data_IF_297041068647
#
_entry.id   IF_297041068647
#
_cell.length_a   1.000
_cell.length_b   1.000
_cell.length_c   1.000
_cell.angle_alpha   90.00
_cell.angle_beta   90.00
_cell.angle_gamma   90.00
#
_symmetry.space_group_name_H-M   'P 1'
#
loop_
_entity.id
_entity.type
_entity.pdbx_description
1 polymer ?
#
# COMPACT_ATOMS: atom_id res chain seq x y z
N UNK A 1 20.77 -9.22 -3.99
CA UNK A 1 20.77 -9.63 -3.20
C UNK A 1 20.64 -10.50 -2.14
N UNK A 2 21.68 -11.36 -1.08
CA UNK A 2 21.44 -12.26 -0.48
C UNK A 2 20.37 -11.83 0.70
N UNK A 3 19.56 -12.59 1.10
CA UNK A 3 18.77 -12.30 1.93
C UNK A 3 19.05 -12.57 3.40
N UNK A 4 18.97 -11.62 4.73
CA UNK A 4 19.95 -11.78 5.65
C UNK A 4 18.92 -13.27 6.46
N UNK A 5 20.08 -13.60 7.33
CA UNK A 5 19.26 -14.77 8.05
C UNK A 5 18.12 -14.30 9.19
N UNK A 6 18.34 -12.92 9.92
CA UNK A 6 17.58 -12.21 9.93
C UNK A 6 17.26 -10.57 9.94
N UNK A 7 15.94 -10.39 10.23
CA UNK A 7 15.78 -8.83 9.02
C UNK A 7 14.86 -8.24 10.95
N UNK A 8 15.87 -6.81 11.11
CA UNK A 8 15.76 -5.73 12.34
C UNK A 8 14.22 -5.46 11.85
N UNK A 9 13.46 -5.18 13.47
CA UNK A 9 12.21 -4.42 12.89
C UNK A 9 12.48 -2.90 12.99
N UNK A 10 11.09 -2.62 12.46
CA UNK A 10 12.05 -0.53 12.58
C UNK A 10 11.87 -0.14 13.68
N UNK A 11 11.74 -0.64 14.79
CA UNK A 11 12.16 0.00 16.08
C UNK A 11 13.08 -0.24 16.60
N UNK A 12 13.86 -1.02 16.55
CA UNK A 12 15.16 -1.75 16.39
C UNK A 12 16.52 -0.94 15.53
N UNK A 13 16.10 -0.98 14.28
CA UNK A 13 16.77 -0.35 13.44
C UNK A 13 16.84 1.61 13.00
N UNK A 14 15.63 2.34 13.47
CA UNK A 14 15.37 3.18 12.80
C UNK A 14 14.73 3.87 14.67
N UNK A 15 14.80 3.41 15.76
CA UNK A 15 14.01 3.61 16.81
C UNK A 15 12.38 3.86 16.66
N UNK A 16 11.39 3.26 15.58
CA UNK A 16 10.33 3.92 15.41
C UNK A 16 9.64 3.77 16.64
N UNK A 17 8.57 4.09 17.16
CA UNK A 17 7.34 4.54 17.57
C UNK A 17 6.17 3.87 16.61
N UNK A 18 5.60 3.08 16.78
CA UNK A 18 4.82 2.17 16.40
C UNK A 18 3.39 2.26 17.19
N UNK A 19 2.23 2.32 16.34
CA UNK A 19 0.99 2.32 16.60
C UNK A 19 -0.26 1.96 15.84
N UNK A 20 -0.99 0.94 16.73
CA UNK A 20 -2.24 0.72 15.91
C UNK A 20 -3.32 1.54 15.71
N UNK A 21 -4.02 1.84 14.76
CA UNK A 21 -4.89 3.28 14.65
C UNK A 21 -5.86 2.74 14.30
N UNK A 22 -6.59 1.88 14.06
CA UNK A 22 -7.66 1.34 13.30
C UNK A 22 -8.01 -0.40 14.01
N UNK A 23 -8.46 -1.20 13.40
CA UNK A 23 -8.52 -2.38 13.19
C UNK A 23 -10.08 -2.76 12.64
N UNK A 24 -11.03 -2.13 13.23
CA UNK A 24 -12.57 -1.93 12.35
C UNK A 24 -12.78 -0.25 12.19
N UNK A 25 -13.91 -0.10 10.79
CA UNK A 25 -14.13 0.80 10.50
C UNK A 25 -15.41 1.22 11.10
N UNK A 26 -16.37 -0.17 10.52
CA UNK A 26 -17.36 -0.12 11.72
C UNK A 26 -17.57 -1.56 12.22
N UNK A 27 -18.21 -1.63 13.33
CA UNK A 27 -17.86 -2.71 14.29
C UNK A 27 -19.28 -3.15 14.08
N UNK A 28 -19.21 -4.91 13.63
CA UNK A 28 -18.22 -5.83 14.44
C UNK A 28 -17.34 -6.21 12.98
N UNK A 29 -17.80 -6.00 11.72
CA UNK A 29 -17.77 -6.66 10.64
C UNK A 29 -17.00 -5.78 9.56
N UNK A 30 -16.43 -4.96 9.40
CA UNK A 30 -15.37 -4.22 8.46
C UNK A 30 -14.03 -3.77 9.17
N UNK A 31 -12.85 -4.92 9.09
CA UNK A 31 -11.46 -4.61 9.13
C UNK A 31 -10.99 -3.35 8.22
N UNK A 32 -10.12 -2.66 9.08
CA UNK A 32 -9.53 -1.84 8.80
C UNK A 32 -8.19 -1.94 8.67
N UNK A 33 -7.83 -1.99 7.04
CA UNK A 33 -6.32 -2.57 7.01
C UNK A 33 -5.61 -1.31 5.81
N UNK A 34 -4.50 -1.82 5.29
CA UNK A 34 -3.72 -1.24 4.32
C UNK A 34 -4.10 0.93 4.41
N UNK A 35 -3.58 1.05 4.94
CA UNK A 35 -3.82 2.72 5.40
C UNK A 35 -2.99 3.15 4.50
N UNK A 36 -3.07 4.38 4.38
CA UNK A 36 -2.17 5.02 3.00
C UNK A 36 -2.51 6.82 3.98
N UNK A 37 -1.36 7.52 4.12
CA UNK A 37 -1.51 8.55 5.00
C UNK A 37 -0.76 9.34 3.75
N UNK A 38 -1.14 10.81 3.73
CA UNK A 38 -0.98 12.04 2.91
C UNK A 38 -1.53 13.34 3.64
N UNK A 39 -0.53 14.10 3.70
CA UNK A 39 -0.61 15.79 4.38
C UNK A 39 -0.79 16.50 3.25
N UNK A 40 -2.19 17.47 3.59
CA UNK A 40 -2.50 18.58 2.45
C UNK A 40 -2.55 19.58 3.74
N UNK A 41 -2.72 20.96 2.62
CA UNK A 41 -2.63 22.27 3.24
C UNK A 41 -4.17 22.65 4.37
N UNK A 42 -4.94 21.71 3.50
CA UNK A 42 -6.19 22.29 3.60
C UNK A 42 -6.94 21.13 5.05
N UNK A 43 -6.59 19.99 4.75
CA UNK A 43 -7.26 19.07 5.80
C UNK A 43 -6.15 18.10 6.81
N UNK A 44 -4.99 18.84 6.43
CA UNK A 44 -3.87 18.32 7.95
C UNK A 44 -3.13 16.97 7.00
N UNK A 45 -3.12 15.48 8.14
CA UNK A 45 -2.97 14.37 8.00
C UNK A 45 -4.23 13.42 7.90
N UNK A 46 -4.58 13.22 6.78
CA UNK A 46 -5.46 12.29 6.25
C UNK A 46 -5.15 10.63 6.42
N UNK A 47 -5.86 10.07 6.85
CA UNK A 47 -5.89 8.77 6.59
C UNK A 47 -6.71 7.66 5.61
N UNK A 48 -6.16 7.31 4.40
CA UNK A 48 -7.28 6.40 3.80
C UNK A 48 -7.04 5.08 4.35
N UNK A 49 -7.87 4.38 4.19
CA UNK A 49 -8.28 2.68 5.01
C UNK A 49 -8.98 1.97 4.02
N UNK A 50 -8.34 0.94 4.10
CA UNK A 50 -9.02 -0.36 2.91
C UNK A 50 -9.76 -0.61 4.00
N UNK A 51 -11.30 -1.21 3.63
CA UNK A 51 -11.90 -2.11 4.18
C UNK A 51 -12.44 -2.95 3.85
N UNK A 52 -12.87 -4.15 4.32
CA UNK A 52 -13.09 -5.48 3.90
C UNK A 52 -14.31 -6.32 4.89
N UNK A 53 -15.00 -7.13 4.50
CA UNK A 53 -15.60 -8.17 5.08
C UNK A 53 -14.89 -9.18 5.48
N UNK A 54 -13.78 -9.38 5.38
CA UNK A 54 -13.13 -10.38 5.61
C UNK A 54 -11.83 -10.01 5.85
N UNK A 55 -11.17 -10.62 6.90
CA UNK A 55 -9.79 -10.54 7.28
C UNK A 55 -9.07 -11.93 7.69
N UNK A 56 -7.50 -11.71 7.64
CA UNK A 56 -6.71 -12.93 8.07
C UNK A 56 -6.53 -13.13 9.18
N UNK A 57 -6.89 -13.79 10.17
CA UNK A 57 -6.58 -14.30 11.55
C UNK A 57 -5.98 -15.40 11.82
N UNK A 58 -5.29 -15.29 12.84
CA UNK A 58 -4.07 -16.44 13.01
C UNK A 58 -3.74 -17.38 11.38
N UNK A 59 -3.64 -16.69 10.52
CA UNK A 59 -3.30 -17.34 9.36
C UNK A 59 -3.88 -18.17 8.13
N UNK A 60 -5.49 -18.17 8.99
CA UNK A 60 -6.84 -18.19 8.16
C UNK A 60 -7.06 -17.03 7.73
N UNK A 61 -7.94 -16.73 6.27
CA UNK A 61 -9.07 -16.20 5.87
C UNK A 61 -10.28 -16.26 6.99
N UNK A 62 -10.66 -15.30 7.80
CA UNK A 62 -12.30 -15.47 8.05
C UNK A 62 -13.00 -14.52 7.53
N UNK A 63 -14.03 -15.24 6.78
CA UNK A 63 -15.12 -14.36 6.12
C UNK A 63 -16.89 -14.55 6.98
N UNK A 64 -16.54 -13.22 6.94
CA UNK A 64 -17.91 -12.65 7.60
C UNK A 64 -18.84 -12.13 6.94
N UNK A 65 -19.88 -12.70 6.23
CA UNK A 65 -21.70 -12.93 5.21
C UNK A 65 -22.36 -11.65 6.07
N UNK A 66 -22.47 -10.69 5.01
CA UNK A 66 -23.68 -9.59 5.22
C UNK A 66 -24.85 -10.46 6.07
N UNK A 67 -25.03 -11.63 5.95
CA UNK A 67 -26.48 -11.47 6.04
C UNK A 67 -26.62 -13.14 6.43
N UNK A 68 -25.88 -13.55 7.42
CA UNK A 68 -26.66 -14.94 8.32
C UNK A 68 -26.15 -15.66 8.40
N UNK A 69 -25.47 -16.16 7.12
CA UNK A 69 -24.59 -17.24 6.53
C UNK A 69 -23.14 -17.79 7.66
N UNK A 70 -23.31 -19.02 7.96
CA UNK A 70 -21.92 -19.30 8.91
C UNK A 70 -20.38 -19.07 8.56
N UNK A 71 -19.43 -18.39 8.85
CA UNK A 71 -18.16 -18.37 8.81
C UNK A 71 -17.51 -19.83 8.53
N UNK A 72 -17.14 -19.66 7.18
CA UNK A 72 -16.87 -20.85 6.46
C UNK A 72 -15.37 -20.70 7.01
N UNK A 73 -14.67 -21.53 8.50
CA UNK A 73 -13.46 -21.24 8.81
C UNK A 73 -12.66 -22.99 7.49
N UNK A 74 -11.56 -22.13 6.53
CA UNK A 74 -11.17 -23.61 6.18
C UNK A 74 -9.74 -23.73 6.66
N UNK A 75 -9.83 -25.17 7.09
CA UNK A 75 -8.66 -25.63 8.94
C UNK A 75 -7.14 -25.74 7.38
N UNK A 76 -7.18 -26.28 6.62
CA UNK A 76 -5.79 -26.65 6.44
C UNK A 76 -5.67 -26.21 4.91
N UNK A 77 -4.17 -25.84 4.47
CA UNK A 77 -3.68 -25.77 3.22
C UNK A 77 -2.07 -26.46 2.88
N UNK A 78 -2.35 -27.53 1.76
CA UNK A 78 -1.12 -27.75 1.62
C UNK A 78 -0.19 -27.01 0.91
N UNK A 79 -0.64 -26.20 0.17
CA UNK A 79 0.56 -24.85 -0.59
C UNK A 79 -0.21 -23.56 -0.46
N UNK A 80 -0.01 -22.69 0.85
CA UNK A 80 -0.46 -21.50 1.22
C UNK A 80 -0.73 -20.61 0.06
N UNK A 81 0.12 -20.68 -0.53
CA UNK A 81 0.43 -19.20 -1.75
C UNK A 81 -0.58 -19.57 -2.91
N UNK A 82 -0.76 -20.93 -3.81
CA UNK A 82 -1.72 -21.54 -4.23
C UNK A 82 -3.32 -21.34 -4.16
N UNK A 83 -3.66 -21.78 -2.59
CA UNK A 83 -4.89 -21.48 -1.89
C UNK A 83 -4.95 -20.34 -2.01
N UNK A 84 -4.50 -19.65 -1.52
CA UNK A 84 -4.33 -17.84 -0.97
C UNK A 84 -5.82 -17.45 -2.29
N UNK A 85 -4.79 -17.93 -3.72
CA UNK A 85 -4.73 -17.08 -4.75
C UNK A 85 -6.61 -18.19 -4.75
N UNK A 86 -6.72 -19.22 -4.77
CA UNK A 86 -7.97 -20.30 -5.12
C UNK A 86 -8.79 -19.94 -4.33
N UNK A 87 -8.44 -19.66 -3.45
CA UNK A 87 -10.16 -19.73 -2.71
C UNK A 87 -10.02 -18.10 -2.65
N UNK A 88 -8.79 -17.25 -2.41
CA UNK A 88 -9.70 -15.49 -2.83
C UNK A 88 -10.48 -16.02 -4.18
N UNK A 89 -9.60 -16.60 -4.99
CA UNK A 89 -10.62 -16.91 -6.65
C UNK A 89 -11.95 -17.28 -6.23
N UNK A 90 -12.15 -18.70 -5.82
CA UNK A 90 -13.32 -19.15 -5.89
C UNK A 90 -14.39 -18.36 -4.89
N UNK A 91 -13.89 -17.69 -3.76
CA UNK A 91 -14.96 -17.22 -2.86
C UNK A 91 -15.73 -15.80 -3.67
N UNK A 92 -14.52 -15.69 -4.82
CA UNK A 92 -15.58 -14.33 -5.33
C UNK A 92 -16.18 -14.28 -6.41
N UNK A 93 -15.66 -15.45 -7.01
CA UNK A 93 -16.29 -16.43 -8.32
C UNK A 93 -17.72 -17.20 -8.29
N UNK A 94 -17.26 -17.50 -6.85
CA UNK A 94 -18.15 -18.89 -6.77
C UNK A 94 -19.66 -18.25 -5.99
N UNK A 95 -19.42 -17.12 -5.74
CA UNK A 95 -20.57 -16.16 -4.42
C UNK A 95 -20.61 -14.54 -5.06
N UNK A 96 -21.73 -14.67 -5.71
CA UNK A 96 -21.66 -13.19 -6.29
C UNK A 96 -21.76 -12.37 -5.25
N UNK A 97 -21.18 -11.59 -5.24
CA UNK A 97 -20.89 -10.20 -4.58
C UNK A 97 -20.34 -10.51 -2.87
N UNK A 98 -20.06 -11.74 -1.89
CA UNK A 98 -20.43 -11.40 -0.96
C UNK A 98 -18.70 -10.94 -0.58
N UNK A 99 -17.35 -10.87 -0.97
CA UNK A 99 -16.27 -9.99 -0.49
C UNK A 99 -16.35 -8.91 -1.49
N UNK A 100 -16.73 -8.12 -0.34
CA UNK A 100 -16.56 -6.28 -0.95
C UNK A 100 -15.14 -5.59 -0.06
N UNK A 101 -14.60 -4.64 -0.92
CA UNK A 101 -13.59 -3.55 -0.51
C UNK A 101 -14.75 -2.18 -0.22
N UNK A 102 -15.11 -1.37 0.85
CA UNK A 102 -14.89 0.28 1.27
C UNK A 102 -13.92 0.61 1.40
N UNK A 103 -13.71 1.99 1.45
CA UNK A 103 -12.90 2.58 1.56
C UNK A 103 -12.99 3.95 2.67
N UNK A 104 -12.35 3.82 3.58
CA UNK A 104 -12.64 5.15 4.71
C UNK A 104 -11.77 6.25 4.68
N UNK A 105 -11.71 7.18 4.90
CA UNK A 105 -10.74 8.30 5.65
C UNK A 105 -10.66 8.77 6.70
N UNK A 106 -9.91 9.05 7.81
CA UNK A 106 -9.89 9.69 8.39
C UNK A 106 -9.05 10.75 8.96
N UNK A 107 -8.62 11.59 9.56
CA UNK A 107 -7.92 12.80 9.97
C UNK A 107 -6.64 12.35 11.34
N UNK A 108 -5.48 11.82 11.25
CA UNK A 108 -4.69 11.93 11.93
C UNK A 108 -3.82 12.89 12.80
N UNK A 109 -4.37 12.39 13.72
CA UNK A 109 -3.15 13.58 14.66
C UNK A 109 -1.78 13.01 14.61
N UNK A 110 -0.68 13.71 14.08
CA UNK A 110 0.89 12.84 14.20
C UNK A 110 1.32 13.22 15.30
N UNK A 111 1.70 13.80 16.25
CA UNK A 111 1.85 13.70 17.79
C UNK A 111 1.93 12.75 18.55
N UNK A 112 0.23 12.08 18.59
CA UNK A 112 -0.30 11.93 18.80
C UNK A 112 -0.76 9.91 18.90
N UNK A 113 -0.25 9.88 17.00
CA UNK A 113 -1.07 9.27 16.30
C UNK A 113 -2.07 8.52 16.74
N UNK A 114 -2.96 9.55 16.85
CA UNK A 114 -4.35 9.24 17.07
C UNK A 114 -5.36 9.21 16.24
N UNK A 115 -6.50 8.52 15.05
CA UNK A 115 -7.18 8.59 14.19
C UNK A 115 -8.65 9.07 14.38
N UNK A 116 -9.13 10.31 14.08
CA UNK A 116 -10.47 10.26 14.41
C UNK A 116 -11.34 10.73 13.22
N UNK A 117 -12.67 10.96 13.31
CA UNK A 117 -13.26 11.51 12.37
C UNK A 117 -13.67 11.07 11.26
N UNK A 118 -13.29 9.30 10.84
CA UNK A 118 -13.48 8.41 10.04
C UNK A 118 -14.69 8.41 9.67
N UNK A 119 -14.93 8.47 8.60
CA UNK A 119 -16.34 8.59 7.76
C UNK A 119 -15.74 7.71 6.17
N UNK A 120 -16.89 6.58 5.65
CA UNK A 120 -16.73 6.06 4.56
C UNK A 120 -16.35 7.04 3.33
N UNK A 121 -15.77 6.66 1.95
CA UNK A 121 -15.90 7.51 1.01
C UNK A 121 -17.00 6.86 0.02
N UNK A 122 -17.81 8.03 -0.39
CA UNK A 122 -18.63 7.90 -1.04
C UNK A 122 -18.38 7.74 -2.73
N UNK A 123 -18.18 6.20 -3.18
CA UNK A 123 -17.75 5.60 -4.16
C UNK A 123 -19.01 5.69 -5.30
N UNK A 124 -20.20 5.78 -5.34
CA UNK A 124 -21.35 5.87 -6.42
C UNK A 124 -21.27 6.13 -7.70
N UNK A 125 -20.81 7.84 -7.41
CA UNK A 125 -20.23 8.46 -8.97
C UNK A 125 -19.37 7.53 -9.73
N UNK A 126 -18.24 6.98 -9.14
CA UNK A 126 -16.89 6.05 -9.32
C UNK A 126 -17.32 5.13 -10.17
N UNK A 127 -18.52 3.98 -9.46
CA UNK A 127 -18.79 2.79 -9.68
C UNK A 127 -19.94 3.13 -11.27
N UNK A 128 -20.67 4.12 -11.13
CA UNK A 128 -21.75 4.29 -12.19
C UNK A 128 -21.05 4.69 -13.58
N UNK A 129 -20.20 5.58 -13.50
CA UNK A 129 -19.05 5.91 -14.64
C UNK A 129 -18.72 4.89 -14.96
N UNK A 130 -17.42 3.92 -13.96
CA UNK A 130 -17.27 2.98 -14.85
C UNK A 130 -17.83 1.46 -15.21
N UNK A 131 -17.18 1.29 -16.58
CA UNK A 131 -17.96 0.98 -17.87
C UNK A 131 -17.92 -1.04 -17.71
N UNK A 132 -17.15 -1.54 -16.67
CA UNK A 132 -16.77 -2.64 -16.30
C UNK A 132 -17.30 -3.28 -14.74
N UNK A 133 -17.89 -4.42 -15.08
CA UNK A 133 -18.50 -4.80 -13.42
C UNK A 133 -17.39 -4.99 -12.92
N UNK A 134 -17.13 -4.24 -11.56
CA UNK A 134 -16.08 -4.42 -10.24
C UNK A 134 -16.52 -5.57 -9.84
N UNK A 135 -14.92 -6.54 -9.81
CA UNK A 135 -15.30 -7.76 -9.21
C UNK A 135 -15.31 -8.00 -7.95
N UNK A 136 -14.58 -6.64 -7.16
CA UNK A 136 -14.39 -6.63 -5.88
C UNK A 136 -14.32 -4.76 -5.46
N UNK A 137 -14.54 -4.07 -6.28
CA UNK A 137 -14.51 -3.21 -5.72
C UNK A 137 -12.77 -2.78 -6.06
N UNK A 138 -12.93 -1.50 -5.23
CA UNK A 138 -11.57 -0.59 -5.11
C UNK A 138 -10.26 -1.09 -4.36
N UNK A 139 -9.06 -1.56 -4.45
CA UNK A 139 -8.03 -2.71 -3.88
C UNK A 139 -7.20 -1.39 -2.89
N UNK A 140 -6.90 -1.21 -2.08
CA UNK A 140 -5.07 -0.78 -1.57
C UNK A 140 -4.93 0.55 -2.19
N UNK A 141 -5.75 1.75 -2.04
CA UNK A 141 -5.55 3.12 -1.89
C UNK A 141 -4.67 3.57 -1.93
N UNK A 142 -4.06 4.73 -2.46
CA UNK A 142 -2.57 5.49 -2.28
C UNK A 142 -2.99 6.67 -2.26
N UNK A 143 -3.47 7.48 -1.07
CA UNK A 143 -3.84 8.99 -1.22
C UNK A 143 -2.42 9.92 -1.38
N UNK A 144 -2.87 10.46 -1.93
CA UNK A 144 -1.67 11.83 -2.51
C UNK A 144 -1.98 12.74 -3.50
N UNK A 145 -1.47 13.73 -3.42
CA UNK A 145 -2.04 14.93 -4.29
C UNK A 145 -1.40 15.54 -5.91
N UNK A 146 -1.22 15.69 -6.72
CA UNK A 146 -0.86 15.36 -7.87
C UNK A 146 -0.42 17.22 -8.59
N UNK A 147 -0.64 17.93 -7.27
CA UNK A 147 0.20 19.08 -7.55
C UNK A 147 -1.57 20.21 -7.82
N UNK A 148 -2.84 19.40 -8.33
CA UNK A 148 -3.98 20.55 -8.30
C UNK A 148 -5.40 19.50 -7.21
N UNK A 149 -5.04 18.61 -6.86
CA UNK A 149 -6.05 17.94 -6.75
C UNK A 149 -5.60 16.72 -4.99
N UNK A 150 -6.59 16.41 -4.48
CA UNK A 150 -6.23 14.56 -3.73
C UNK A 150 -6.62 14.18 -4.43
N UNK A 151 -6.27 12.52 -4.67
CA UNK A 151 -6.26 11.67 -5.39
C UNK A 151 -6.32 10.43 -4.34
N UNK A 152 -6.97 9.80 -5.07
CA UNK A 152 -6.33 8.13 -4.91
C UNK A 152 -5.99 7.00 -5.79
N UNK A 153 -5.18 6.61 -5.90
CA UNK A 153 -4.18 5.63 -6.62
C UNK A 153 -4.18 4.54 -6.61
N UNK A 154 -4.99 3.61 -6.87
CA UNK A 154 -5.66 2.48 -6.60
C UNK A 154 -5.69 0.96 -7.38
N UNK A 155 -5.70 -0.21 -6.64
CA UNK A 155 -6.31 -1.40 -7.86
C UNK A 155 -7.42 -2.05 -7.69
N UNK A 156 -7.86 -2.11 -9.00
CA UNK A 156 -9.36 -2.42 -9.20
C UNK A 156 -9.06 -3.99 -10.16
N UNK A 157 -10.00 -4.87 -10.24
CA UNK A 157 -10.17 -5.97 -10.57
C UNK A 157 -11.12 -6.11 -11.84
N UNK A 158 -11.09 -6.21 -12.99
CA UNK A 158 -11.91 -6.18 -13.92
C UNK A 158 -12.43 -7.77 -14.13
N UNK A 159 -14.03 -8.13 -14.42
CA UNK A 159 -14.07 -9.35 -14.73
C UNK A 159 -14.22 -9.80 -15.97
N UNK A 160 -13.52 -11.12 -15.86
CA UNK A 160 -13.51 -11.77 -16.64
C UNK A 160 -13.33 -12.88 -16.99
N UNK A 161 -13.14 -14.06 -17.75
CA UNK A 161 -12.60 -15.54 -17.46
C UNK A 161 -10.91 -15.58 -16.57
N UNK A 162 -10.48 -14.83 -16.90
CA UNK A 162 -9.44 -14.53 -15.80
C UNK A 162 -9.14 -13.20 -15.55
N UNK A 163 -9.59 -12.70 -13.93
CA UNK A 163 -9.14 -11.84 -13.72
C UNK A 163 -8.63 -10.35 -13.65
N UNK A 164 -8.21 -9.50 -14.09
CA UNK A 164 -6.99 -8.80 -14.62
C UNK A 164 -7.13 -7.77 -13.45
N UNK A 165 -5.68 -7.05 -13.38
CA UNK A 165 -5.72 -6.08 -12.10
C UNK A 165 -5.37 -4.95 -12.78
N UNK A 166 -5.80 -3.67 -12.65
CA UNK A 166 -5.16 -2.43 -13.62
C UNK A 166 -4.93 -1.39 -11.95
N UNK A 167 -4.38 -0.35 -12.48
CA UNK A 167 -4.42 0.55 -11.41
C UNK A 167 -5.41 1.70 -12.14
N UNK A 168 -5.85 1.83 -11.13
CA UNK A 168 -6.96 3.61 -11.44
C UNK A 168 -6.59 4.57 -10.60
N UNK A 169 -7.04 5.51 -10.90
CA UNK A 169 -7.19 6.92 -10.13
C UNK A 169 -8.50 7.74 -10.25
N UNK A 170 -8.47 8.37 -8.92
CA UNK A 170 -9.60 8.83 -8.55
C UNK A 170 -9.21 10.42 -7.91
N UNK A 171 -10.06 11.46 -8.01
CA UNK A 171 -9.91 12.52 -7.26
C UNK A 171 -10.93 12.11 -6.23
N UNK A 172 -10.54 12.85 -5.29
CA UNK A 172 -11.04 12.86 -4.02
C UNK A 172 -11.89 14.25 -3.46
N UNK A 173 -12.88 14.81 -3.46
CA UNK A 173 -13.49 15.35 -2.71
C UNK A 173 -14.21 15.28 -1.35
N UNK A 174 -13.03 16.44 -0.89
CA UNK A 174 -13.57 16.64 0.86
C UNK A 174 -14.43 17.71 1.19
N UNK A 175 -14.65 18.49 -0.24
CA UNK A 175 -15.16 20.01 0.29
C UNK A 175 -16.31 19.97 1.13
N UNK A 176 -17.62 18.91 0.66
CA UNK A 176 -18.64 18.77 1.42
C UNK A 176 -18.86 18.30 2.99
N UNK A 177 -17.62 17.45 3.56
CA UNK A 177 -17.36 17.37 4.69
C UNK A 177 -18.01 15.89 4.99
N UNK A 178 -18.20 15.24 3.44
CA UNK A 178 -18.51 13.86 3.30
C UNK A 178 -17.64 13.17 2.12
N UNK A 179 -16.76 12.66 2.01
CA UNK A 179 -15.63 12.12 1.37
C UNK A 179 -16.54 11.95 0.01
N UNK A 180 -16.27 12.01 -1.58
CA UNK A 180 -16.20 11.61 -2.55
C UNK A 180 -15.43 11.27 -3.19
N UNK A 181 -15.63 10.32 -3.81
CA UNK A 181 -14.77 9.76 -4.74
C UNK A 181 -15.27 10.17 -6.59
N UNK A 182 -14.56 10.82 -7.02
CA UNK A 182 -15.39 10.97 -8.65
C UNK A 182 -14.75 9.94 -9.54
N UNK A 183 -14.92 10.39 -10.48
CA UNK A 183 -14.84 9.31 -12.08
C UNK A 183 -13.31 8.85 -12.04
N UNK A 184 -13.42 7.34 -12.27
CA UNK A 184 -12.41 6.40 -12.70
C UNK A 184 -11.66 6.65 -14.03
N UNK A 185 -10.28 7.23 -13.56
CA UNK A 185 -9.35 6.94 -14.72
C UNK A 185 -8.27 5.90 -14.53
N UNK A 186 -8.92 4.69 -15.70
CA UNK A 186 -8.33 3.49 -15.56
C UNK A 186 -6.39 3.14 -16.80
N UNK A 187 -5.92 2.82 -15.98
CA UNK A 187 -4.82 2.83 -16.50
C UNK A 187 -4.26 1.68 -17.23
N UNK A 188 -3.99 1.60 -18.71
CA UNK A 188 -3.99 0.32 -18.96
C UNK A 188 -1.83 -0.20 -18.68
N UNK A 189 -2.08 -1.65 -18.71
CA UNK A 189 -0.81 -2.07 -18.60
C UNK A 189 0.22 -1.33 -19.26
N UNK A 190 1.22 -0.77 -19.68
CA UNK A 190 2.35 -0.79 -20.49
C UNK A 190 3.21 -1.41 -21.04
N UNK A 191 3.09 -3.01 -20.21
CA UNK A 191 4.02 -3.81 -20.85
C UNK A 191 3.11 -4.78 -21.89
N UNK A 192 1.97 -4.78 -21.00
CA UNK A 192 1.13 -6.54 -21.17
C UNK A 192 -0.67 -6.07 -20.89
N UNK A 193 -1.38 -6.35 -21.50
CA UNK A 193 -2.82 -6.63 -21.05
C UNK A 193 -3.40 -6.95 -19.96
N UNK A 194 -2.81 -8.09 -19.83
CA UNK A 194 -2.97 -9.69 -19.20
C UNK A 194 -2.22 -9.39 -18.35
N UNK A 195 -0.98 -8.71 -18.01
CA UNK A 195 -0.53 -8.28 -16.40
C UNK A 195 -1.06 -7.70 -15.67
N UNK A 196 -0.91 -8.33 -14.32
CA UNK A 196 -1.31 -8.15 -12.89
C UNK A 196 -0.83 -6.36 -12.47
N UNK A 197 -1.23 -5.24 -12.86
CA UNK A 197 -0.72 -4.09 -11.67
C UNK A 197 -1.10 -4.18 -10.86
N UNK A 198 0.30 -3.59 -9.89
CA UNK A 198 -0.58 -3.54 -9.01
C UNK A 198 0.66 -2.94 -8.37
N UNK A 199 0.29 -1.64 -7.48
CA UNK A 199 1.58 -1.39 -6.59
C UNK A 199 2.34 -0.32 -7.14
N UNK A 200 2.10 0.12 -8.25
CA UNK A 200 2.51 1.35 -8.33
C UNK A 200 2.61 2.26 -7.50
N UNK A 201 3.77 3.36 -7.62
CA UNK A 201 3.86 4.48 -6.14
C UNK A 201 4.07 6.19 -7.15
N UNK A 202 2.54 6.40 -6.86
CA UNK A 202 2.51 8.12 -7.35
C UNK A 202 3.08 9.31 -6.37
N UNK A 203 3.53 10.01 -7.27
CA UNK A 203 4.37 11.32 -6.47
C UNK A 203 3.61 12.18 -5.93
N UNK A 204 3.67 12.37 -4.75
CA UNK A 204 3.53 13.39 -4.01
C UNK A 204 3.46 14.46 -4.20
N UNK A 205 3.21 15.60 -5.19
CA UNK A 205 3.49 16.61 -5.78
C UNK A 205 3.63 17.53 -5.06
N UNK A 206 2.60 17.70 -4.01
CA UNK A 206 2.82 19.15 -3.01
C UNK A 206 3.83 19.14 -2.04
N UNK A 207 4.67 17.82 -1.56
CA UNK A 207 5.46 17.78 -0.78
C UNK A 207 6.63 17.84 -1.82
N UNK A 208 7.33 18.55 -2.78
CA UNK A 208 8.30 17.85 -3.86
C UNK A 208 8.75 19.87 -3.35
N UNK A 209 10.19 19.75 -3.56
CA UNK A 209 11.21 21.41 -3.34
C UNK A 209 10.93 21.88 -4.92
N UNK A 210 11.12 20.91 -5.75
CA UNK A 210 11.22 20.91 -6.95
C UNK A 210 10.35 19.94 -7.69
N UNK A 211 9.36 20.64 -7.88
CA UNK A 211 8.29 20.19 -8.79
C UNK A 211 8.50 20.22 -10.56
N UNK A 212 8.80 21.14 -11.09
CA UNK A 212 8.78 21.63 -12.14
C UNK A 212 9.96 20.40 -12.68
N UNK A 213 10.74 19.71 -11.70
CA UNK A 213 12.05 18.87 -12.40
C UNK A 213 11.55 16.80 -12.60
N UNK A 214 10.41 16.82 -11.87
CA UNK A 214 9.69 15.66 -12.12
C UNK A 214 8.79 15.22 -13.45
N UNK A 215 9.32 14.85 -14.44
CA UNK A 215 8.44 14.51 -15.44
C UNK A 215 8.00 13.52 -15.95
N UNK A 216 8.09 12.79 -14.27
CA UNK A 216 7.04 11.39 -14.31
C UNK A 216 5.70 11.65 -12.87
N UNK A 217 4.83 10.50 -13.08
CA UNK A 217 4.10 10.79 -12.05
C UNK A 217 3.80 9.69 -11.06
N UNK A 218 4.61 8.27 -11.97
CA UNK A 218 4.42 6.89 -10.81
C UNK A 218 5.98 6.54 -11.00
N UNK A 219 6.84 5.57 -9.99
CA UNK A 219 7.52 5.00 -10.29
C UNK A 219 6.83 3.44 -10.28
N UNK A 220 6.81 2.84 -11.49
CA UNK A 220 5.85 1.89 -12.13
C UNK A 220 6.53 0.69 -11.41
N UNK A 221 7.85 0.35 -11.62
CA UNK A 221 9.16 -0.36 -10.65
C UNK A 221 10.02 0.16 -10.61
N UNK A 222 10.93 -0.28 -9.72
CA UNK A 222 11.93 0.65 -9.25
C UNK A 222 13.07 0.30 -10.44
N UNK A 223 13.67 1.52 -10.83
CA UNK A 223 14.25 1.70 -12.30
C UNK A 223 12.94 2.27 -13.46
N UNK A 224 12.23 2.15 -12.75
CA UNK A 224 11.43 2.59 -14.75
C UNK A 224 10.11 3.15 -13.74
N UNK A 225 9.92 4.30 -14.00
CA UNK A 225 9.14 5.66 -14.30
C UNK A 225 7.75 5.59 -15.24
N UNK A 226 6.69 5.73 -15.00
CA UNK A 226 5.44 6.19 -15.94
C UNK A 226 5.66 7.43 -15.88
N UNK A 227 4.92 8.16 -16.81
CA UNK A 227 4.14 9.17 -17.55
C UNK A 227 2.41 9.41 -17.52
N UNK A 228 2.08 10.06 -16.75
CA UNK A 228 -0.04 9.60 -17.41
C UNK A 228 -0.01 10.55 -18.99
N UNK A 229 0.78 11.76 -18.88
CA UNK A 229 -0.06 12.98 -19.89
C UNK A 229 0.70 11.75 -21.37
N UNK A 230 1.72 11.69 -21.63
CA UNK A 230 2.19 10.68 -23.14
C UNK A 230 1.73 9.24 -23.00
N UNK A 231 1.16 8.36 -21.85
CA UNK A 231 1.16 7.13 -21.60
C UNK A 231 2.72 6.18 -21.62
N UNK A 232 3.89 7.14 -21.23
CA UNK A 232 5.19 6.84 -21.66
C UNK A 232 5.75 6.24 -20.06
N UNK A 233 6.23 4.47 -20.63
CA UNK A 233 7.02 3.93 -19.45
C UNK A 233 8.50 4.34 -20.15
N UNK A 234 9.33 4.99 -19.03
CA UNK A 234 10.81 5.07 -19.25
C UNK A 234 11.58 4.33 -18.55
N UNK A 235 12.65 3.93 -18.62
CA UNK A 235 13.60 2.52 -18.24
C UNK A 235 14.57 3.68 -17.79
N UNK A 236 14.65 4.22 -16.63
CA UNK A 236 15.90 5.49 -16.07
C UNK A 236 17.33 4.93 -15.68
N UNK A 237 17.24 3.46 -15.73
CA UNK A 237 18.85 3.12 -15.67
C UNK A 237 19.00 2.70 -14.08
N UNK A 238 19.99 2.45 -13.99
CA UNK A 238 20.82 2.29 -12.36
C UNK A 238 20.55 0.74 -11.94
N UNK A 239 20.83 0.80 -10.90
CA UNK A 239 20.74 -0.87 -10.03
C UNK A 239 19.54 -0.74 -9.81
N UNK A 240 18.66 -1.96 -9.95
CA UNK A 240 17.95 -2.17 -9.30
C UNK A 240 16.90 -3.75 -8.80
N UNK A 241 16.59 -3.33 -7.46
CA UNK A 241 16.61 -4.86 -6.52
C UNK A 241 15.29 -5.79 -7.31
N UNK A 242 15.70 -7.24 -7.57
CA UNK A 242 14.52 -8.00 -8.41
C UNK A 242 13.38 -8.28 -7.31
N UNK A 243 12.46 -8.59 -7.59
CA UNK A 243 11.65 -9.27 -7.11
C UNK A 243 10.62 -8.28 -5.98
N UNK A 244 10.95 -6.94 -5.79
CA UNK A 244 10.49 -5.69 -5.11
C UNK A 244 8.89 -4.90 -6.01
N UNK A 245 8.50 -4.42 -5.16
CA UNK A 245 7.09 -3.94 -5.45
C UNK A 245 6.92 -2.48 -4.39
N UNK A 246 6.11 -1.56 -5.36
CA UNK A 246 6.07 -0.46 -4.32
C UNK A 246 4.91 -0.60 -3.44
N UNK A 247 5.57 0.81 -2.30
CA UNK A 247 4.62 0.77 -1.16
C UNK A 247 3.68 1.90 -1.38
N UNK A 248 3.72 3.25 -0.83
CA UNK A 248 3.19 4.34 -0.60
C UNK A 248 3.72 5.10 -1.64
N UNK A 249 3.23 6.59 -1.65
CA UNK A 249 3.53 7.10 -2.47
C UNK A 249 5.28 8.04 -2.22
N UNK A 250 5.06 8.42 -3.50
CA UNK A 250 7.27 9.12 -3.08
C UNK A 250 6.54 10.73 -2.52
N UNK A 251 7.54 10.91 -1.28
CA UNK A 251 7.72 12.11 -0.85
C UNK A 251 8.97 12.93 -1.02
N UNK A 252 8.91 14.07 -1.30
CA UNK A 252 10.05 15.16 -1.26
C UNK A 252 11.25 15.50 -0.17
N UNK A 253 11.82 15.44 -0.20
CA UNK A 253 13.20 15.92 0.70
C UNK A 253 13.90 16.99 0.63
N UNK A 254 14.61 17.36 1.42
CA UNK A 254 14.56 19.21 1.48
C UNK A 254 15.99 19.36 0.48
N UNK A 255 16.61 18.11 0.49
CA UNK A 255 17.68 18.30 -0.81
C UNK A 255 17.28 17.71 -2.31
N UNK A 256 16.62 17.88 -2.53
CA UNK A 256 15.89 17.77 -3.82
C UNK A 256 15.75 16.61 -4.43
N UNK A 257 15.80 15.27 -3.48
CA UNK A 257 15.37 14.03 -4.13
C UNK A 257 14.60 13.56 -3.70
N UNK A 258 13.82 12.58 -3.30
CA UNK A 258 12.34 11.85 -2.85
C UNK A 258 12.73 10.13 -2.55
N UNK A 259 12.11 10.24 -1.24
CA UNK A 259 11.68 8.83 -0.24
C UNK A 259 10.38 8.23 -0.85
N UNK A 260 11.29 7.02 -1.20
CA UNK A 260 9.89 5.89 -0.85
C UNK A 260 9.81 4.72 -0.51
N UNK A 261 9.04 3.86 0.12
CA UNK A 261 9.30 2.69 0.51
C UNK A 261 8.74 1.19 -0.25
N UNK A 262 9.44 0.12 -0.58
CA UNK A 262 9.33 -0.68 -1.29
C UNK A 262 8.84 -2.02 -0.04
N UNK A 263 8.47 -2.80 -0.88
CA UNK A 263 8.30 -4.40 -0.34
C UNK A 263 8.76 -5.38 -1.01
N UNK A 264 9.54 -6.23 -0.59
CA UNK A 264 9.87 -7.68 -1.33
C UNK A 264 9.11 -8.76 -0.30
N UNK A 265 8.31 -9.76 -1.38
CA UNK A 265 8.20 -10.99 -0.71
C UNK A 265 8.85 -11.96 -0.47
N UNK A 266 9.35 -12.27 0.61
CA UNK A 266 10.29 -13.68 0.73
C UNK A 266 9.69 -14.67 1.16
N UNK A 267 10.23 -16.24 0.87
CA UNK A 267 9.83 -17.16 1.50
C UNK A 267 10.50 -17.20 2.97
N UNK A 268 10.04 -17.99 3.91
CA UNK A 268 9.77 -18.26 5.01
C UNK A 268 11.44 -18.89 5.43
N UNK A 269 11.45 -19.41 4.33
CA UNK A 269 12.45 -20.94 4.61
C UNK A 269 13.63 -20.11 4.65
N UNK A 270 13.69 -18.89 4.15
CA UNK A 270 15.24 -17.69 3.99
C UNK A 270 15.31 -16.87 5.44
N UNK A 271 14.09 -16.48 5.75
CA UNK A 271 14.30 -15.38 6.86
C UNK A 271 13.60 -16.02 8.27
N UNK A 272 14.59 -16.12 8.80
CA UNK A 272 14.61 -16.40 10.91
C UNK A 272 13.75 -15.03 11.11
N UNK A 273 12.52 -14.46 11.50
CA UNK A 273 11.85 -13.39 12.42
C UNK A 273 12.40 -13.94 13.75
N UNK A 274 13.02 -13.49 14.50
CA UNK A 274 13.86 -13.16 15.86
C UNK A 274 12.96 -13.83 16.93
N UNK A 275 11.34 -14.01 16.83
CA UNK A 275 10.53 -14.26 17.85
C UNK A 275 9.51 -15.22 16.90
N UNK A 276 9.76 -15.55 16.32
CA UNK A 276 8.51 -16.20 15.64
C UNK A 276 8.70 -18.15 15.57
N UNK A 277 8.82 -18.22 16.98
CA UNK A 277 9.07 -20.01 16.58
C UNK A 277 7.26 -20.83 16.51
N UNK A 278 6.77 -19.70 16.26
CA UNK A 278 4.98 -20.91 16.05
C UNK A 278 4.55 -20.75 14.86
N UNK A 279 4.96 -19.94 13.71
CA UNK A 279 4.14 -19.86 12.46
C UNK A 279 4.65 -20.35 11.19
N UNK A 280 4.00 -21.79 11.17
CA UNK A 280 4.56 -22.78 10.09
C UNK A 280 3.23 -22.90 8.63
N UNK A 281 2.74 -21.74 8.85
CA UNK A 281 1.47 -21.44 7.46
C UNK A 281 1.99 -20.37 6.13
N UNK A 282 2.52 -19.38 6.89
CA UNK A 282 2.97 -18.44 5.75
C UNK A 282 4.17 -18.31 5.31
N UNK A 283 4.56 -19.29 3.89
CA UNK A 283 5.90 -19.47 3.31
C UNK A 283 6.10 -18.29 2.90
N UNK A 284 5.24 -17.08 3.07
CA UNK A 284 5.90 -15.60 2.44
C UNK A 284 5.80 -14.24 3.47
N UNK A 285 6.92 -13.72 3.60
CA UNK A 285 6.89 -12.43 4.70
C UNK A 285 7.19 -11.36 3.87
N UNK A 286 7.39 -10.08 4.29
CA UNK A 286 6.62 -8.75 3.63
C UNK A 286 7.65 -8.24 4.68
N UNK A 287 8.97 -8.18 4.12
CA UNK A 287 10.22 -6.98 4.35
C UNK A 287 10.20 -5.72 3.64
N UNK A 288 10.46 -4.47 3.75
CA UNK A 288 10.76 -3.22 3.93
C UNK A 288 11.92 -2.84 3.39
N UNK A 289 12.08 -1.74 2.55
CA UNK A 289 13.10 -0.96 2.65
C UNK A 289 12.87 0.82 2.12
N UNK A 290 13.80 1.35 2.78
CA UNK A 290 13.52 2.81 2.23
C UNK A 290 14.36 3.11 1.04
N UNK A 291 13.97 3.72 -0.36
CA UNK A 291 14.37 4.36 -1.32
C UNK A 291 14.46 5.65 -1.52
N UNK A 292 15.49 5.88 -1.92
CA UNK A 292 15.87 7.64 -2.03
C UNK A 292 16.26 7.59 -3.54
N UNK A 293 15.48 8.33 -4.03
CA UNK A 293 15.75 8.61 -5.76
C UNK A 293 15.92 10.15 -6.13
N UNK A 294 16.62 10.04 -7.32
CA UNK A 294 16.45 11.10 -7.95
C UNK A 294 15.33 11.94 -8.59
N UNK A 295 15.39 13.16 -9.49
CA UNK A 295 14.33 13.49 -10.20
C UNK A 295 14.11 12.83 -11.62
N UNK A 296 14.99 11.79 -11.64
CA UNK A 296 14.57 10.76 -12.78
C UNK A 296 14.22 9.91 -12.69
N UNK A 297 13.85 9.29 -11.45
CA UNK A 297 13.63 8.70 -11.21
C UNK A 297 14.54 7.12 -10.68
N UNK A 298 15.56 7.49 -10.72
CA UNK A 298 16.52 6.71 -10.68
C UNK A 298 17.09 6.37 -8.87
N UNK A 299 17.42 5.29 -8.56
CA UNK A 299 17.51 4.75 -7.50
C UNK A 299 18.93 5.46 -6.72
N UNK A 300 19.29 6.62 -6.08
CA UNK A 300 20.35 6.56 -5.65
C UNK A 300 20.78 5.79 -4.21
N UNK A 301 19.74 5.41 -3.38
CA UNK A 301 20.19 4.69 -1.99
C UNK A 301 19.22 3.85 -1.55
N UNK A 302 19.73 3.21 -1.10
CA UNK A 302 18.72 2.37 -0.37
C UNK A 302 18.87 1.55 1.20
N UNK A 303 17.86 1.32 2.09
CA UNK A 303 18.54 0.69 3.58
C UNK A 303 18.40 -0.26 3.10
N UNK A 304 19.32 -1.32 4.93
CA UNK A 304 18.44 -2.66 4.44
C UNK A 304 17.31 -3.10 5.06
N UNK A 305 16.77 -4.33 4.45
CA UNK A 305 15.84 -4.74 4.77
C UNK A 305 15.34 -5.00 6.43
N UNK A 306 13.92 -4.64 6.23
CA UNK A 306 13.06 -4.22 7.77
C UNK A 306 11.75 -4.42 7.46
N UNK A 307 11.21 -5.08 8.95
CA UNK A 307 9.64 -5.34 9.11
C UNK A 307 9.26 -4.34 9.92
N UNK A 308 8.21 -4.24 10.69
CA UNK A 308 7.37 -3.55 11.21
C UNK A 308 7.09 -4.14 12.21
N UNK A 309 6.31 -4.52 12.48
CA UNK A 309 5.67 -5.58 14.28
C UNK A 309 6.10 -7.04 13.84
N UNK A 310 6.59 -7.67 12.50
CA UNK A 310 7.14 -9.23 12.66
C UNK A 310 6.21 -9.79 12.29
N UNK A 311 5.03 -9.59 11.60
CA UNK A 311 3.78 -9.77 11.08
C UNK A 311 4.62 -10.70 9.64
N UNK A 312 3.49 -11.63 9.66
CA UNK A 312 3.92 -12.33 7.76
C UNK A 312 3.46 -11.43 6.70
N UNK A 313 2.43 -10.73 6.70
CA UNK A 313 1.94 -9.79 5.64
C UNK A 313 2.34 -8.29 6.80
N UNK A 314 2.94 -7.30 6.05
CA UNK A 314 2.89 -5.79 6.79
C UNK A 314 3.13 -5.44 4.98
N UNK A 315 2.41 -4.42 4.67
CA UNK A 315 2.06 -3.98 3.89
C UNK A 315 1.98 -2.36 3.90
N UNK A 316 2.91 -1.79 3.29
CA UNK A 316 3.30 0.23 3.55
C UNK A 316 2.63 0.55 2.40
N UNK A 317 1.27 1.43 2.93
CA UNK A 317 0.45 2.37 1.97
C UNK A 317 0.61 3.79 1.71
N UNK A 318 1.71 4.19 2.58
CA UNK A 318 1.76 5.55 2.56
C UNK A 318 2.63 6.15 3.70
N UNK A 319 3.06 7.15 3.13
CA UNK A 319 4.31 7.74 3.47
C UNK A 319 4.04 9.35 3.62
N UNK A 320 4.25 10.59 4.84
CA UNK A 320 4.03 11.82 4.59
C UNK A 320 5.65 11.86 5.89
N UNK A 321 5.35 13.91 5.76
CA UNK A 321 6.63 13.40 6.68
C UNK A 321 5.80 15.04 7.85
N UNK A 322 6.62 14.76 9.26
CA UNK A 322 5.85 15.48 10.06
C UNK A 322 7.09 16.05 11.36
N UNK A 323 7.18 17.28 10.77
CA UNK A 323 8.49 17.79 11.20
C UNK A 323 9.98 16.64 10.81
N UNK A 324 10.66 16.53 11.91
CA UNK A 324 12.32 16.21 12.01
C UNK A 324 11.81 14.10 11.71
N UNK A 325 10.32 14.12 11.17
CA UNK A 325 9.90 12.65 11.28
C UNK A 325 9.02 11.99 9.86
N UNK A 326 9.51 11.08 9.53
CA UNK A 326 8.53 10.31 8.66
C UNK A 326 7.72 9.67 9.20
N UNK A 327 6.12 9.71 9.15
CA UNK A 327 5.25 8.94 9.18
C UNK A 327 4.57 7.50 8.08
N UNK A 328 5.36 6.55 8.14
CA UNK A 328 4.71 5.19 7.69
C UNK A 328 3.71 4.80 7.94
N UNK A 329 2.46 4.74 6.86
CA UNK A 329 0.96 4.21 7.46
C UNK A 329 1.24 2.56 6.99
N UNK A 330 1.13 1.32 7.86
CA UNK A 330 0.75 -0.25 6.89
C UNK A 330 -0.03 -1.08 7.70
N UNK A 331 -0.49 -2.03 7.22
CA UNK A 331 -1.61 -2.83 7.37
C UNK A 331 -0.23 -4.21 7.59
N UNK A 332 -1.29 -4.71 8.57
CA UNK A 332 -0.58 -6.07 9.26
C UNK A 332 -1.92 -6.54 9.00
N UNK A 333 -1.24 -7.98 8.66
CA UNK A 333 -2.12 -9.73 8.23
C UNK A 333 -4.09 -8.85 7.93
N UNK A 334 -3.90 -8.15 6.84
CA UNK A 334 -4.78 -7.54 5.91
C UNK A 334 -6.07 -7.54 7.07
N UNK A 335 -5.94 -7.22 8.55
CA UNK A 335 -6.55 -6.91 9.89
C UNK A 335 -6.93 -5.97 10.63
N UNK A 336 -5.34 -4.83 10.50
CA UNK A 336 -5.30 -3.71 11.09
C UNK A 336 -4.53 -2.75 10.57
N UNK A 337 -5.12 -1.63 10.72
CA UNK A 337 -3.99 -0.15 10.30
C UNK A 337 -2.77 -0.16 11.43
N UNK A 338 -2.22 0.89 10.99
CA UNK A 338 -0.56 0.73 11.93
C UNK A 338 -0.04 2.26 11.24
N UNK A 339 0.63 3.08 12.23
CA UNK A 339 1.28 4.47 12.09
C UNK A 339 3.13 3.77 12.38
N UNK A 340 3.99 4.06 11.70
CA UNK A 340 5.16 3.74 12.22
C UNK A 340 5.62 5.30 12.25
N UNK A 341 6.26 6.10 13.45
CA UNK A 341 6.78 7.67 13.36
C UNK A 341 7.92 7.58 13.57
N UNK A 342 8.51 7.61 12.71
CA UNK A 342 10.57 6.88 12.14
C UNK A 342 11.29 8.59 12.19
N UNK A 343 12.17 8.86 12.89
CA UNK A 343 13.20 10.12 12.73
C UNK A 343 13.80 10.15 11.12
N UNK A 344 13.84 10.92 10.90
CA UNK A 344 14.01 11.19 9.33
C UNK A 344 15.42 10.88 9.39
N UNK A 345 16.26 11.81 10.26
CA UNK A 345 17.91 11.47 10.42
C UNK A 345 18.47 10.43 10.29
N UNK A 346 17.21 9.12 11.54
CA UNK A 346 17.99 7.89 11.17
C UNK A 346 17.83 7.10 9.96
N UNK A 347 16.84 7.39 9.02
CA UNK A 347 16.57 6.86 7.60
C UNK A 347 17.81 7.08 6.90
N UNK A 348 17.87 8.69 6.92
CA UNK A 348 18.90 8.91 6.04
C UNK A 348 20.17 8.61 6.18
N UNK A 349 20.38 8.28 7.90
CA UNK A 349 21.95 7.53 8.00
C UNK A 349 21.88 6.45 7.67
N UNK A 350 21.02 5.81 7.34
CA UNK A 350 20.69 4.12 7.26
C UNK A 350 20.83 4.14 5.49
N UNK A 351 20.86 5.25 5.01
CA UNK A 351 20.86 5.11 3.41
C UNK A 351 22.28 4.39 3.04
N UNK A 352 22.31 3.15 2.44
CA UNK A 352 23.40 3.02 1.27
C UNK A 352 23.50 3.05 -0.25
N UNK A 353 24.63 3.33 -0.75
CA UNK A 353 24.74 2.76 -2.13
C UNK A 353 24.04 1.63 -2.47
N UNK A 354 23.21 1.91 -3.74
CA UNK A 354 22.59 0.40 -4.22
C UNK A 354 24.08 -0.53 -4.84
N UNK A 355 24.24 -1.20 -4.23
CA UNK A 355 25.37 -2.29 -4.73
C UNK A 355 24.46 -3.27 -5.39
N UNK A 356 24.76 -3.53 -6.66
CA UNK A 356 23.82 -5.08 -6.94
C UNK A 356 25.22 -6.00 -6.75
N UNK A 357 25.38 -6.90 -5.87
CA UNK A 357 26.24 -8.04 -6.00
C UNK A 357 25.55 -8.68 -6.79
#
# INVERSE_FOLDING_TARGET
>A
MSIPESVPNASDLFGAKIKQIARFCEEPEWTAYNPSICYTEDHGYLVLLRSSNGWLRDHRLEWQPELGEELTTQDSYETPGEWYQQSYINSVLGSEGKFRNRMFIGTLNPSTLTLSKIKEVDLTESYETFPVELFRGIEDGRLYHDGKTLRISATIWESGKIPVARICNLPLDMSSGNPKGGEIELFNSPIDIDTVEKNWMPVHRTSLYNEKDIAFDYIYNPGQTYNIENRELTNVGGPTPSRVRGGGQLIGLENGTMLGIIHQCVSAEYIRFANLSQEPLFRRRYVHRFMQYNEQGQILKTTDMFNFINKSVEFAGGLSTYNDKVLVSFGALDSSSHIASIPLKKILSALRPLNLQ
#
